data_IF_996698457542
#
_entry.id   IF_996698457542
#
_cell.length_a   1.000
_cell.length_b   1.000
_cell.length_c   1.000
_cell.angle_alpha   90.00
_cell.angle_beta   90.00
_cell.angle_gamma   90.00
#
_symmetry.space_group_name_H-M   'P 1'
#
loop_
_entity.id
_entity.type
_entity.pdbx_description
1 polymer ?
#
# COMPACT_ATOMS: atom_id res chain seq x y z
N UNK A 1 -8.64 18.29 -61.19
CA UNK A 1 -7.55 18.53 -59.87
C UNK A 1 -7.52 17.37 -59.32
N UNK A 2 -6.38 15.91 -59.76
CA UNK A 2 -6.67 14.66 -59.92
C UNK A 2 -6.01 14.40 -58.24
N UNK A 3 -6.74 14.30 -57.40
CA UNK A 3 -6.27 13.85 -55.83
C UNK A 3 -5.14 12.75 -56.34
N UNK A 4 -4.05 12.73 -55.68
CA UNK A 4 -3.49 11.61 -55.42
C UNK A 4 -4.05 10.46 -54.75
N UNK A 5 -4.29 9.41 -55.02
CA UNK A 5 -5.12 8.64 -54.44
C UNK A 5 -3.80 7.59 -53.14
N UNK A 6 -2.25 7.80 -54.29
CA UNK A 6 -1.54 7.29 -53.01
C UNK A 6 -1.39 8.14 -52.15
N UNK A 7 -1.59 9.50 -51.81
CA UNK A 7 -1.05 10.25 -51.02
C UNK A 7 -2.28 9.79 -49.80
N UNK A 8 -3.82 9.77 -50.41
CA UNK A 8 -4.76 9.54 -49.55
C UNK A 8 -5.08 8.23 -49.31
N UNK A 9 -4.71 7.03 -49.71
CA UNK A 9 -4.52 5.62 -49.02
C UNK A 9 -2.96 5.72 -48.21
N UNK A 10 -1.94 6.45 -48.40
CA UNK A 10 -0.61 6.61 -47.23
C UNK A 10 -0.95 7.28 -46.08
N UNK A 11 -2.15 8.38 -45.91
CA UNK A 11 -2.78 9.13 -44.86
C UNK A 11 -3.77 8.02 -44.27
N UNK A 12 -4.57 7.01 -45.14
CA UNK A 12 -5.30 6.23 -44.25
C UNK A 12 -4.57 5.11 -43.07
N UNK A 13 -3.20 4.82 -43.86
CA UNK A 13 -1.99 3.59 -43.38
C UNK A 13 -1.66 4.22 -41.85
N UNK A 14 -1.25 5.69 -42.28
CA UNK A 14 -0.79 6.32 -41.22
C UNK A 14 -1.56 6.44 -40.17
N UNK A 15 -2.62 6.72 -40.19
CA UNK A 15 -3.82 6.86 -39.67
C UNK A 15 -4.19 5.54 -38.34
N UNK A 16 -3.55 5.03 -39.14
CA UNK A 16 -4.13 3.50 -38.87
C UNK A 16 -3.41 2.81 -37.87
N UNK A 17 -2.00 3.03 -38.23
CA UNK A 17 -0.54 2.08 -37.62
C UNK A 17 -0.56 3.55 -36.05
N UNK A 18 -1.00 4.55 -36.34
CA UNK A 18 -1.24 5.64 -35.05
C UNK A 18 -1.92 5.50 -34.03
N UNK A 19 -3.04 5.00 -34.86
CA UNK A 19 -4.32 4.14 -34.13
C UNK A 19 -3.79 3.08 -33.20
N UNK A 20 -3.11 1.81 -33.74
CA UNK A 20 -2.75 0.40 -32.96
C UNK A 20 -2.02 1.19 -31.79
N UNK A 21 -0.59 1.85 -32.64
CA UNK A 21 0.23 2.78 -31.24
C UNK A 21 -0.47 3.33 -30.00
N UNK A 22 -1.73 4.23 -30.71
CA UNK A 22 -2.38 4.21 -29.56
C UNK A 22 -3.15 3.40 -28.59
N UNK A 23 -3.66 2.41 -29.09
CA UNK A 23 -4.51 1.24 -28.49
C UNK A 23 -3.47 0.19 -27.31
N UNK A 24 -2.09 0.30 -27.87
CA UNK A 24 -1.17 -0.69 -27.78
C UNK A 24 -0.66 -0.18 -25.94
N UNK A 25 -0.69 1.24 -26.21
CA UNK A 25 -0.37 1.79 -24.88
C UNK A 25 -1.70 2.17 -23.83
N UNK A 26 -2.99 1.62 -24.04
CA UNK A 26 -3.96 0.95 -23.06
C UNK A 26 -3.26 -0.28 -22.00
N UNK A 27 -2.81 -0.81 -22.56
CA UNK A 27 -2.16 -2.10 -22.08
C UNK A 27 -1.06 -2.17 -20.48
N UNK A 28 -0.77 -0.69 -20.54
CA UNK A 28 0.53 -0.44 -19.62
C UNK A 28 -0.38 0.15 -18.29
N UNK A 29 -1.58 0.20 -18.31
CA UNK A 29 -2.23 0.46 -16.83
C UNK A 29 -1.59 -0.74 -15.74
N UNK A 30 -0.71 0.10 -15.43
CA UNK A 30 -0.26 -0.67 -13.96
C UNK A 30 -0.94 0.07 -12.38
N UNK A 31 -2.04 -0.68 -11.77
CA UNK A 31 -2.79 -0.31 -10.26
C UNK A 31 -1.33 -1.18 -9.34
N UNK A 32 -0.92 0.27 -8.68
CA UNK A 32 -0.24 -0.69 -7.47
C UNK A 32 -1.52 -1.35 -6.24
N UNK A 33 -2.01 -2.54 -6.60
CA UNK A 33 -2.37 -3.05 -5.47
C UNK A 33 -1.72 -3.47 -4.77
N UNK A 34 -1.97 -2.93 -3.24
CA UNK A 34 -1.51 -3.62 -2.15
C UNK A 34 0.19 -3.09 -1.69
N UNK A 35 0.29 -1.55 -1.69
CA UNK A 35 1.09 -1.40 -0.49
C UNK A 35 0.32 -1.67 0.96
N UNK A 36 0.31 -3.39 1.29
CA UNK A 36 -0.48 -4.12 2.44
C UNK A 36 0.59 -3.27 4.07
N UNK A 37 0.08 -3.24 5.03
CA UNK A 37 0.97 -2.79 5.95
C UNK A 37 1.57 -4.48 6.39
N UNK A 38 2.99 -4.34 5.85
CA UNK A 38 4.02 -5.21 5.99
C UNK A 38 4.55 -5.89 7.38
N UNK A 39 4.16 -4.58 7.85
CA UNK A 39 5.29 -4.44 9.89
C UNK A 39 4.51 -3.52 10.59
N UNK A 40 4.03 -4.02 11.66
CA UNK A 40 3.55 -2.82 12.92
C UNK A 40 4.44 -2.82 13.91
N UNK A 41 5.07 -1.79 14.14
CA UNK A 41 5.97 -1.83 15.65
C UNK A 41 4.95 -1.27 16.24
N UNK A 42 5.34 -2.04 17.83
CA UNK A 42 4.31 -1.57 18.95
C UNK A 42 5.37 -1.19 20.53
N UNK A 43 5.16 -0.02 20.54
CA UNK A 43 6.37 0.59 21.66
C UNK A 43 5.51 0.47 22.59
N UNK A 44 5.22 -0.24 23.63
CA UNK A 44 5.05 -0.23 25.21
C UNK A 44 6.05 0.51 26.03
N UNK A 45 5.15 1.63 26.14
CA UNK A 45 6.15 2.70 26.47
C UNK A 45 6.68 2.84 28.39
N UNK A 46 7.87 3.08 28.71
CA UNK A 46 7.93 2.79 29.69
C UNK A 46 9.02 1.40 30.17
N UNK A 47 9.58 1.21 31.44
CA UNK A 47 10.08 -0.66 31.36
C UNK A 47 10.75 -0.36 32.48
N UNK A 48 11.33 -1.42 32.62
CA UNK A 48 12.75 -1.58 33.79
C UNK A 48 12.36 -0.64 35.19
N UNK A 49 13.18 -0.04 34.94
CA UNK A 49 13.80 0.85 36.50
C UNK A 49 12.48 1.88 36.41
N UNK A 50 12.00 2.38 35.50
CA UNK A 50 10.97 3.31 34.89
C UNK A 50 9.53 2.92 35.17
N UNK A 51 8.89 3.66 36.16
CA UNK A 51 7.91 2.56 36.01
C UNK A 51 6.33 3.37 35.54
N UNK A 52 6.44 4.57 35.07
CA UNK A 52 6.29 5.81 34.48
C UNK A 52 5.03 6.19 35.56
N UNK A 53 3.75 6.54 35.45
CA UNK A 53 2.72 6.85 36.11
C UNK A 53 2.46 5.53 37.07
N UNK A 54 2.26 6.18 38.57
CA UNK A 54 1.78 5.35 39.19
C UNK A 54 0.29 5.71 39.71
N UNK A 55 -0.62 4.13 39.67
CA UNK A 55 -1.92 5.08 39.98
C UNK A 55 -2.45 4.80 41.64
N UNK A 56 -2.86 5.30 41.68
CA UNK A 56 -3.40 5.00 43.36
C UNK A 56 -3.84 3.48 43.79
N UNK A 57 -3.82 2.24 42.93
CA UNK A 57 -3.59 1.40 43.87
C UNK A 57 -2.27 0.94 43.94
N UNK A 58 -1.23 1.37 43.05
CA UNK A 58 0.11 1.27 42.75
C UNK A 58 0.52 0.56 41.62
N UNK A 59 -1.14 0.79 40.58
CA UNK A 59 -0.48 -0.39 39.17
C UNK A 59 0.33 0.94 38.56
N UNK A 60 1.21 -0.20 37.94
CA UNK A 60 2.54 1.24 37.22
C UNK A 60 2.00 0.74 35.92
N UNK A 61 2.53 1.87 35.54
CA UNK A 61 2.35 2.00 33.45
C UNK A 61 2.43 1.30 33.04
N UNK A 62 3.42 0.88 33.35
CA UNK A 62 4.85 0.12 32.45
C UNK A 62 3.76 -1.43 32.38
N UNK A 63 3.02 -1.90 33.43
CA UNK A 63 2.71 -2.99 33.55
C UNK A 63 1.47 -2.63 32.65
N UNK A 64 0.93 -2.09 32.79
CA UNK A 64 -0.80 -1.95 31.98
C UNK A 64 -0.05 -2.11 30.46
N UNK A 65 1.16 -0.71 29.63
CA UNK A 65 0.98 -0.46 28.79
C UNK A 65 1.72 -2.06 27.81
N UNK A 66 2.74 -3.21 28.86
CA UNK A 66 2.79 -4.03 28.22
C UNK A 66 1.90 -5.12 28.03
N UNK A 67 0.95 -4.74 28.99
CA UNK A 67 0.04 -6.14 28.83
C UNK A 67 -1.29 -5.80 27.58
N UNK A 68 -1.24 -4.50 27.54
CA UNK A 68 -2.11 -3.98 26.22
C UNK A 68 -1.27 -4.26 24.72
N UNK A 69 0.18 -4.03 24.99
CA UNK A 69 0.63 -4.42 23.65
C UNK A 69 1.14 -5.38 23.41
N UNK A 70 1.19 -6.38 24.11
CA UNK A 70 0.70 -8.13 24.25
C UNK A 70 -0.32 -8.33 23.43
N UNK A 71 -1.92 -8.13 23.75
CA UNK A 71 -2.24 -8.29 23.81
C UNK A 71 -3.07 -7.69 22.13
N UNK A 72 -3.08 -6.52 21.80
CA UNK A 72 -2.42 -5.62 20.85
C UNK A 72 -2.52 -6.68 19.60
N UNK A 73 -0.95 -6.94 19.63
CA UNK A 73 -0.62 -7.99 19.10
C UNK A 73 -0.80 -9.37 18.61
N UNK A 74 -1.50 -9.70 19.55
CA UNK A 74 -1.92 -11.18 19.17
C UNK A 74 -3.03 -11.08 18.54
N UNK A 75 -3.55 -10.33 18.72
CA UNK A 75 -5.30 -9.69 17.64
C UNK A 75 -5.19 -9.48 16.51
N UNK A 76 -3.60 -8.62 16.29
CA UNK A 76 -3.08 -8.26 14.75
C UNK A 76 -2.72 -9.61 14.33
N UNK A 77 -2.06 -10.49 14.99
CA UNK A 77 -1.52 -11.68 13.92
C UNK A 77 -2.98 -12.48 13.82
N UNK A 78 -3.84 -12.76 15.24
CA UNK A 78 -4.93 -13.10 14.45
C UNK A 78 -6.11 -12.79 13.48
N UNK A 79 -6.23 -11.21 13.63
CA UNK A 79 -6.98 -10.85 12.66
C UNK A 79 -6.42 -10.30 11.39
N UNK A 80 -5.12 -10.36 10.89
CA UNK A 80 -4.75 -9.52 9.77
C UNK A 80 -3.66 -11.40 9.18
N UNK A 81 -3.83 -11.38 8.12
CA UNK A 81 -2.48 -12.42 7.63
C UNK A 81 -1.72 -11.65 7.52
N UNK A 82 -0.61 -11.24 8.14
CA UNK A 82 0.86 -10.58 7.87
C UNK A 82 1.47 -11.51 6.91
N UNK A 83 1.64 -10.45 5.82
CA UNK A 83 2.99 -11.36 4.82
C UNK A 83 3.81 -11.56 4.95
N UNK A 84 4.69 -12.43 4.91
CA UNK A 84 6.01 -12.69 5.20
C UNK A 84 6.76 -12.76 3.92
#
# INVERSE_FOLDING_TARGET
MKFNYANIMLLQKIRYIVFIVLLLNLFNIHCQTGLGIHTVVIDPGHGGKDPGAIGAKKNMEKTVVLNVSLMLGDLIKKTFRMSR
#
